data_IF_250418235864
#
_entry.id   IF_250418235864
#
_cell.length_a   1.000
_cell.length_b   1.000
_cell.length_c   1.000
_cell.angle_alpha   90.00
_cell.angle_beta   90.00
_cell.angle_gamma   90.00
#
_symmetry.space_group_name_H-M   'P 1'
#
loop_
_entity.id
_entity.type
_entity.pdbx_description
1 polymer ?
#
# COMPACT_ATOMS: atom_id res chain seq x y z
N UNK A 1 28.50 11.57 -51.79
CA UNK A 1 27.03 11.28 -51.54
C UNK A 1 26.03 11.30 -51.58
N UNK A 2 24.91 11.29 -51.81
CA UNK A 2 23.62 11.81 -52.22
C UNK A 2 22.90 11.74 -50.71
N UNK A 3 21.81 13.45 -51.08
CA UNK A 3 21.21 13.79 -49.41
C UNK A 3 20.56 13.36 -49.74
N UNK A 4 19.75 12.22 -50.18
CA UNK A 4 19.14 11.55 -49.54
C UNK A 4 19.95 10.07 -48.68
N UNK A 5 20.93 9.60 -49.03
CA UNK A 5 21.61 9.11 -48.04
C UNK A 5 22.33 9.51 -46.93
N UNK A 6 22.17 10.60 -46.69
CA UNK A 6 22.82 11.31 -45.54
C UNK A 6 21.55 11.70 -44.48
N UNK A 7 20.19 11.65 -45.27
CA UNK A 7 19.16 11.85 -44.69
C UNK A 7 18.70 10.85 -43.77
N UNK A 8 18.74 9.56 -44.60
CA UNK A 8 18.86 8.23 -43.98
C UNK A 8 19.48 7.95 -42.81
N UNK A 9 20.79 8.21 -43.34
CA UNK A 9 21.83 7.92 -42.36
C UNK A 9 21.13 8.82 -40.70
N UNK A 10 20.69 10.28 -40.85
CA UNK A 10 20.88 11.10 -40.58
C UNK A 10 19.33 10.58 -39.32
N UNK A 11 18.10 9.92 -40.08
CA UNK A 11 17.01 9.19 -39.46
C UNK A 11 17.15 7.72 -38.66
N UNK A 12 17.87 7.18 -39.25
CA UNK A 12 18.66 6.12 -38.61
C UNK A 12 19.69 6.20 -37.42
N UNK A 13 19.74 7.01 -37.43
CA UNK A 13 20.67 7.28 -35.92
C UNK A 13 19.91 7.92 -35.17
N UNK A 14 19.14 9.07 -35.56
CA UNK A 14 17.95 9.56 -34.17
C UNK A 14 16.77 8.26 -33.90
N UNK A 15 16.90 7.08 -34.56
CA UNK A 15 16.20 6.45 -34.13
C UNK A 15 17.08 5.29 -33.48
N UNK A 16 17.82 4.67 -33.87
CA UNK A 16 18.96 3.63 -32.93
C UNK A 16 19.56 3.70 -32.00
N UNK A 17 19.71 5.37 -31.73
CA UNK A 17 20.37 5.78 -30.73
C UNK A 17 19.59 5.94 -29.34
N UNK A 18 18.51 6.32 -29.29
CA UNK A 18 17.48 6.23 -28.48
C UNK A 18 16.93 4.71 -28.16
N UNK A 19 16.87 4.32 -29.23
CA UNK A 19 16.08 2.53 -29.31
C UNK A 19 17.49 1.61 -28.46
N UNK A 20 18.72 2.01 -28.74
CA UNK A 20 19.96 1.07 -28.38
C UNK A 20 20.28 1.98 -26.71
N UNK A 21 20.09 2.77 -26.69
CA UNK A 21 20.09 3.17 -24.91
C UNK A 21 19.06 2.65 -23.74
N UNK A 22 17.89 2.52 -24.40
CA UNK A 22 16.55 2.16 -24.25
C UNK A 22 16.81 0.69 -23.76
N UNK A 23 17.53 -0.34 -24.73
CA UNK A 23 17.29 -1.26 -24.63
C UNK A 23 18.70 -1.74 -23.66
N UNK A 24 19.45 -0.74 -23.68
CA UNK A 24 20.73 -0.91 -22.54
C UNK A 24 20.19 -0.81 -21.16
N UNK A 25 19.30 0.29 -20.79
CA UNK A 25 18.95 0.94 -19.47
C UNK A 25 17.89 0.09 -18.63
N UNK A 26 17.19 -0.70 -19.98
CA UNK A 26 16.27 -1.76 -19.60
C UNK A 26 17.29 -2.82 -19.31
N UNK A 27 18.25 -3.66 -19.91
CA UNK A 27 18.98 -4.45 -19.53
C UNK A 27 19.86 -4.60 -18.20
N UNK A 28 20.01 -3.59 -17.90
CA UNK A 28 21.00 -2.96 -16.75
C UNK A 28 19.62 -2.76 -15.45
N UNK A 29 18.60 -2.40 -15.58
CA UNK A 29 17.65 -2.04 -14.77
C UNK A 29 18.20 -3.21 -13.34
N UNK A 30 18.18 -2.44 -12.41
CA UNK A 30 18.86 -3.48 -10.72
C UNK A 30 17.76 -4.20 -10.37
N UNK A 31 18.76 -5.16 -9.70
CA UNK A 31 17.92 -6.26 -9.43
C UNK A 31 16.41 -6.07 -8.45
N UNK A 32 15.55 -6.48 -8.17
CA UNK A 32 14.55 -6.12 -6.75
C UNK A 32 15.75 -6.68 -5.28
N UNK A 33 16.61 -7.52 -5.33
CA UNK A 33 17.52 -8.21 -4.69
C UNK A 33 18.29 -6.84 -4.10
N UNK A 34 18.40 -5.78 -4.80
CA UNK A 34 19.06 -4.82 -4.47
C UNK A 34 18.19 -3.10 -3.69
N UNK A 35 18.79 -2.61 -2.99
CA UNK A 35 18.08 -1.42 -2.13
C UNK A 35 17.51 -0.44 -3.52
N UNK A 36 18.79 -0.16 -4.52
CA UNK A 36 18.49 0.90 -5.72
C UNK A 36 17.52 -0.22 -6.21
N UNK A 37 17.32 -1.12 -6.85
CA UNK A 37 15.98 -1.70 -7.51
C UNK A 37 14.68 -1.77 -6.86
N UNK A 38 14.78 -1.82 -5.39
CA UNK A 38 13.79 -1.97 -4.78
C UNK A 38 13.20 -0.57 -4.81
N UNK A 39 13.80 0.44 -4.42
CA UNK A 39 13.93 2.17 -4.93
C UNK A 39 13.43 2.48 -5.91
N UNK A 40 13.76 1.96 -7.19
CA UNK A 40 13.31 2.39 -8.71
C UNK A 40 12.48 1.83 -9.33
N UNK A 41 11.62 1.10 -8.36
CA UNK A 41 10.50 -0.06 -8.60
C UNK A 41 9.15 0.97 -7.78
N UNK A 42 9.79 1.41 -6.57
CA UNK A 42 8.96 2.28 -5.49
C UNK A 42 8.65 3.68 -6.27
N UNK A 43 9.85 4.15 -6.82
CA UNK A 43 9.35 5.44 -7.16
C UNK A 43 8.66 5.16 -9.05
N UNK A 44 9.17 4.47 -9.43
CA UNK A 44 8.51 4.25 -10.80
C UNK A 44 6.22 3.97 -11.08
N UNK A 45 5.97 3.12 -9.47
CA UNK A 45 5.04 2.87 -9.25
C UNK A 45 4.40 4.20 -8.77
N UNK A 46 4.95 4.87 -7.50
CA UNK A 46 4.88 6.25 -7.27
C UNK A 46 4.68 7.14 -8.67
N UNK A 47 5.47 7.54 -9.42
CA UNK A 47 5.41 8.57 -10.65
C UNK A 47 4.41 7.87 -11.71
N UNK A 48 3.66 6.27 -11.95
CA UNK A 48 2.80 6.10 -12.35
C UNK A 48 1.23 6.46 -11.87
N UNK A 49 1.42 6.18 -10.43
CA UNK A 49 -0.04 6.86 -9.54
C UNK A 49 -0.68 5.19 -8.88
N UNK A 50 0.29 4.50 -9.14
CA UNK A 50 -0.45 2.97 -8.58
C UNK A 50 0.37 2.88 -7.46
N UNK A 51 -0.31 3.25 -6.04
CA UNK A 51 0.54 2.69 -4.57
C UNK A 51 -0.01 1.18 -4.99
N UNK A 52 -0.26 0.09 -5.78
CA UNK A 52 -0.70 -1.22 -5.04
C UNK A 52 0.87 -2.02 -6.03
N UNK A 53 1.28 -1.31 -7.27
CA UNK A 53 2.19 -1.74 -7.49
C UNK A 53 3.36 -1.81 -7.08
N UNK A 54 3.57 -0.92 -5.86
CA UNK A 54 5.00 -1.05 -4.92
C UNK A 54 4.66 -1.79 -3.45
N UNK A 55 3.57 -2.29 -3.46
CA UNK A 55 3.49 -2.88 -2.39
C UNK A 55 3.92 -3.71 -2.19
N UNK A 56 4.41 -4.54 -2.72
CA UNK A 56 5.58 -5.62 -2.46
C UNK A 56 7.06 -5.09 -2.08
N UNK A 57 7.29 -3.41 -2.43
CA UNK A 57 8.25 -3.48 -2.44
C UNK A 57 8.57 -2.53 -0.68
N UNK A 58 6.86 -2.84 0.22
CA UNK A 58 7.15 -2.49 1.26
C UNK A 58 7.31 -3.37 2.04
N UNK A 59 7.64 -3.25 3.62
CA UNK A 59 8.48 -4.29 4.49
C UNK A 59 7.36 -5.55 5.14
N UNK A 60 7.90 -6.29 5.28
CA UNK A 60 6.84 -7.45 5.58
C UNK A 60 5.77 -7.37 6.82
N UNK A 61 6.44 -6.48 7.66
CA UNK A 61 5.18 -6.52 8.86
C UNK A 61 4.39 -5.23 8.00
N UNK A 62 4.51 -4.25 7.47
CA UNK A 62 3.60 -3.28 6.85
C UNK A 62 2.54 -4.08 5.79
N UNK A 63 3.06 -5.15 5.07
CA UNK A 63 2.28 -6.16 4.27
C UNK A 63 1.24 -6.69 5.18
N UNK A 64 1.91 -7.83 6.37
CA UNK A 64 1.34 -8.46 6.76
C UNK A 64 -0.29 -7.25 8.01
N UNK A 65 0.69 -6.08 7.86
CA UNK A 65 -0.63 -5.01 9.07
C UNK A 65 -1.73 -4.92 7.57
N UNK A 66 -1.84 -4.53 6.90
CA UNK A 66 -2.74 -4.13 5.32
C UNK A 66 -4.10 -5.79 5.19
N UNK A 67 -3.07 -7.12 5.05
CA UNK A 67 -3.82 -8.25 5.03
C UNK A 67 -4.75 -7.99 6.51
N UNK A 68 -4.08 -7.79 7.87
CA UNK A 68 -5.02 -8.19 8.88
C UNK A 68 -6.12 -6.74 9.02
N UNK A 69 -6.32 -5.34 8.71
CA UNK A 69 -6.42 -3.91 8.27
C UNK A 69 -8.18 -5.03 7.66
N UNK A 70 -7.57 -5.56 6.42
CA UNK A 70 -8.86 -6.12 5.69
C UNK A 70 -9.58 -7.12 6.26
N UNK A 71 -9.12 -8.10 6.64
CA UNK A 71 -9.60 -9.11 7.62
C UNK A 71 -10.62 -8.41 8.84
N UNK A 72 -9.90 -7.49 9.73
CA UNK A 72 -11.23 -6.87 11.06
C UNK A 72 -11.89 -6.13 10.29
N UNK A 73 -11.36 -5.64 9.27
CA UNK A 73 -12.50 -4.31 8.38
C UNK A 73 -13.87 -5.26 7.97
N UNK A 74 -13.76 -6.43 7.41
CA UNK A 74 -14.59 -7.18 7.07
C UNK A 74 -15.51 -7.76 7.94
N UNK A 75 -14.78 -8.42 8.96
CA UNK A 75 -15.27 -8.99 9.94
C UNK A 75 -16.17 -8.22 11.14
N UNK A 76 -16.08 -6.77 11.03
CA UNK A 76 -16.43 -5.90 11.90
C UNK A 76 -17.47 -5.47 10.85
N UNK A 77 -17.66 -5.43 10.10
CA UNK A 77 -18.76 -4.69 8.84
C UNK A 77 -19.91 -5.82 8.87
N UNK A 78 -19.60 -7.46 8.69
CA UNK A 78 -20.37 -7.97 8.45
C UNK A 78 -20.86 -8.14 9.69
N UNK A 79 -20.36 -8.20 11.04
CA UNK A 79 -21.09 -8.37 12.64
C UNK A 79 -22.44 -6.97 12.58
N UNK A 80 -21.56 -5.82 12.59
CA UNK A 80 -22.65 -4.73 12.24
C UNK A 80 -23.42 -5.29 11.44
N UNK A 81 -23.82 -5.45 9.86
CA UNK A 81 -24.83 -5.39 9.17
C UNK A 81 -25.70 -7.07 9.72
N UNK A 82 -25.54 -7.83 10.40
CA UNK A 82 -26.33 -8.70 11.50
C UNK A 82 -26.79 -8.18 12.56
N UNK A 83 -26.31 -7.73 13.15
CA UNK A 83 -26.92 -7.12 14.42
C UNK A 83 -27.57 -6.35 14.69
N UNK A 84 -26.84 -5.06 14.31
CA UNK A 84 -27.03 -3.57 14.66
C UNK A 84 -28.02 -3.02 14.16
N UNK A 85 -29.10 -2.02 15.27
CA UNK A 85 -30.18 -1.95 14.41
C UNK A 85 -30.12 -0.42 14.00
N UNK A 86 -30.95 0.33 13.01
CA UNK A 86 -30.96 1.41 12.54
C UNK A 86 -31.03 2.51 13.22
N UNK A 87 -30.33 3.84 12.90
CA UNK A 87 -29.08 4.03 11.81
C UNK A 87 -27.80 3.43 11.99
N UNK A 88 -27.56 3.12 13.22
CA UNK A 88 -26.49 2.88 13.37
C UNK A 88 -25.32 1.52 12.14
N UNK A 89 -26.19 0.78 12.30
CA UNK A 89 -26.22 -0.13 11.30
C UNK A 89 -25.58 0.36 10.05
N UNK A 90 -26.17 1.46 8.89
CA UNK A 90 -26.12 1.88 8.19
C UNK A 90 -24.23 2.82 8.21
N UNK A 91 -24.68 3.81 9.17
CA UNK A 91 -23.74 4.45 9.75
C UNK A 91 -22.31 3.87 9.45
N UNK A 92 -22.15 2.38 10.59
CA UNK A 92 -20.59 1.65 10.96
C UNK A 92 -20.19 0.70 9.81
N UNK A 93 -21.43 -0.06 8.99
CA UNK A 93 -20.88 -0.89 7.96
C UNK A 93 -20.38 -0.10 6.88
N UNK A 94 -21.00 1.26 6.83
CA UNK A 94 -20.23 2.71 5.67
C UNK A 94 -19.50 2.80 6.21
N UNK A 95 -18.60 3.08 7.08
CA UNK A 95 -17.10 3.17 7.69
C UNK A 95 -16.62 2.49 7.38
N UNK A 96 -16.65 1.32 7.71
CA UNK A 96 -15.71 0.33 7.12
C UNK A 96 -15.26 -0.10 5.83
N UNK A 97 -16.50 0.63 4.55
CA UNK A 97 -16.66 -0.46 3.74
C UNK A 97 -15.70 -0.62 2.43
N UNK A 98 -14.82 0.67 2.55
CA UNK A 98 -13.61 0.59 1.67
C UNK A 98 -12.87 -0.03 1.94
N UNK A 99 -12.44 -0.54 3.19
CA UNK A 99 -11.31 -1.79 3.81
C UNK A 99 -11.29 -2.69 3.25
N UNK A 100 -13.56 -3.45 3.75
CA UNK A 100 -13.78 -4.17 4.19
C UNK A 100 -14.08 -5.12 2.71
N UNK A 101 -13.99 -4.00 1.46
CA UNK A 101 -14.69 -4.31 0.01
C UNK A 101 -12.86 -4.48 -0.58
N UNK A 102 -12.13 -4.42 0.08
CA UNK A 102 -10.84 -4.87 -1.08
C UNK A 102 -10.52 -5.89 -0.86
N UNK A 103 -10.26 -6.04 -2.29
CA UNK A 103 -9.18 -7.89 -2.62
C UNK A 103 -8.40 -8.21 -1.83
N UNK A 104 -7.31 -7.61 -1.67
CA UNK A 104 -6.37 -7.95 -1.00
C UNK A 104 -5.52 -6.91 0.22
N UNK A 105 -4.34 -7.52 0.49
CA UNK A 105 -3.34 -6.14 1.40
C UNK A 105 -3.01 -4.72 0.41
N UNK A 106 -2.75 -5.26 -0.99
CA UNK A 106 -2.10 -3.97 -1.81
C UNK A 106 -3.27 -3.09 -2.17
N UNK A 107 -4.40 -3.47 -2.32
CA UNK A 107 -5.88 -2.87 -2.38
C UNK A 107 -5.59 -1.83 -0.66
N UNK A 108 -5.68 -1.86 -0.06
CA UNK A 108 -6.14 -1.37 1.55
C UNK A 108 -4.45 -0.93 1.87
N UNK A 109 -3.59 -1.53 1.41
CA UNK A 109 -2.43 -0.49 1.59
C UNK A 109 -2.57 1.20 0.05
N UNK A 110 -3.31 0.54 -1.13
CA UNK A 110 -3.67 1.93 -1.66
C UNK A 110 -4.42 2.54 -1.02
N UNK A 111 -5.86 2.25 -0.64
CA UNK A 111 -6.90 3.35 0.21
C UNK A 111 -6.41 4.21 1.78
N UNK A 112 -4.86 3.52 2.15
CA UNK A 112 -4.12 4.51 3.12
C UNK A 112 -3.28 5.16 2.13
N UNK A 113 -2.86 4.73 1.43
CA UNK A 113 -1.56 5.54 0.77
C UNK A 113 -2.18 7.09 0.17
N UNK A 114 -3.63 6.86 -0.58
CA UNK A 114 -4.83 7.93 -0.96
C UNK A 114 -4.92 8.68 0.45
N UNK A 115 -5.58 8.17 1.14
CA UNK A 115 -6.62 8.68 2.61
C UNK A 115 -5.05 9.73 3.47
N UNK A 116 -4.31 9.00 3.56
CA UNK A 116 -3.04 9.97 3.91
C UNK A 116 -1.95 10.99 3.63
N UNK A 117 -2.08 11.21 1.92
CA UNK A 117 -1.45 11.80 0.88
C UNK A 117 0.10 11.33 0.84
N UNK A 118 0.48 10.04 1.21
CA UNK A 118 1.48 9.67 0.78
C UNK A 118 2.12 9.64 -0.69
N UNK A 119 1.13 8.97 -1.52
CA UNK A 119 2.05 9.37 -3.37
C UNK A 119 2.34 10.97 -3.57
N UNK A 120 1.79 11.63 -3.12
CA UNK A 120 2.08 13.19 -3.26
C UNK A 120 3.17 13.21 -2.49
N UNK A 121 3.30 12.90 -1.41
CA UNK A 121 4.51 13.24 -0.37
C UNK A 121 5.87 12.16 -1.16
N UNK A 122 5.20 11.33 -1.37
CA UNK A 122 6.69 10.62 -2.29
C UNK A 122 6.87 11.39 -3.65
N UNK A 123 5.67 11.70 -4.41
CA UNK A 123 6.44 12.47 -5.63
C UNK A 123 7.20 13.56 -5.80
N UNK A 124 6.71 14.24 -4.42
CA UNK A 124 7.38 15.40 -4.51
C UNK A 124 9.47 15.47 -3.77
N UNK A 125 9.11 14.64 -3.22
CA UNK A 125 10.51 13.97 -2.25
C UNK A 125 11.71 12.85 -2.69
N UNK A 126 10.55 12.50 -3.89
CA UNK A 126 11.91 11.50 -4.89
C UNK A 126 12.46 11.87 -5.75
N UNK A 127 13.55 11.36 -5.72
CA UNK A 127 14.58 11.78 -7.21
C UNK A 127 15.55 10.86 -7.48
N UNK A 128 15.82 10.82 -7.96
CA UNK A 128 17.34 10.00 -8.66
C UNK A 128 18.09 9.50 -7.00
N UNK A 129 19.19 8.39 -7.52
CA UNK A 129 19.87 7.72 -6.29
C UNK A 129 20.83 8.79 -6.08
N UNK A 130 21.42 9.54 -5.42
CA UNK A 130 22.79 9.60 -5.03
C UNK A 130 23.72 9.23 -3.93
N UNK A 131 22.95 8.08 -2.49
CA UNK A 131 24.14 7.01 -2.14
C UNK A 131 23.27 6.29 -1.71
N UNK A 132 23.71 4.94 -1.76
CA UNK A 132 23.15 4.04 -0.94
C UNK A 132 23.98 3.28 0.11
N UNK A 133 23.73 3.49 1.33
CA UNK A 133 24.15 3.31 2.71
C UNK A 133 23.65 1.81 3.12
N UNK A 134 24.68 0.36 3.24
CA UNK A 134 24.08 -0.65 3.71
C UNK A 134 24.75 -1.08 4.62
N UNK A 135 24.16 -1.76 5.74
CA UNK A 135 24.18 -1.97 6.89
C UNK A 135 23.69 -3.22 7.59
N UNK A 136 24.17 -4.54 6.90
CA UNK A 136 23.84 -6.15 6.80
C UNK A 136 22.58 -6.13 6.71
N UNK A 137 21.31 -6.22 7.20
CA UNK A 137 20.05 -6.10 7.27
C UNK A 137 19.16 -4.49 6.83
N UNK A 138 19.69 -3.33 6.87
CA UNK A 138 19.15 -2.62 6.62
C UNK A 138 19.70 -1.71 5.43
N UNK A 139 19.13 -0.68 4.94
CA UNK A 139 19.73 -0.36 3.81
C UNK A 139 19.15 1.59 3.86
N UNK A 140 20.08 2.47 3.19
CA UNK A 140 19.60 3.63 3.29
C UNK A 140 19.33 3.97 2.45
N UNK A 141 18.66 4.51 1.34
CA UNK A 141 18.85 5.26 -0.07
C UNK A 141 18.61 6.51 0.24
N UNK A 142 19.40 7.44 -0.18
CA UNK A 142 19.29 8.94 -0.40
C UNK A 142 19.40 9.43 -1.52
N UNK A 143 18.54 10.49 -1.65
CA UNK A 143 18.52 10.90 -3.03
C UNK A 143 19.17 11.61 -3.19
N UNK A 144 19.13 12.27 -4.97
CA UNK A 144 19.95 13.26 -5.28
C UNK A 144 19.60 14.78 -4.29
N UNK A 145 18.10 14.64 -4.04
CA UNK A 145 17.73 15.83 -3.30
C UNK A 145 18.03 15.97 -1.97
N UNK A 146 18.59 14.72 -0.79
CA UNK A 146 18.71 14.54 0.33
C UNK A 146 18.07 13.97 0.94
N UNK A 147 16.68 13.37 0.17
CA UNK A 147 15.69 12.87 1.30
C UNK A 147 16.35 11.10 1.51
N UNK A 148 16.09 10.91 2.67
CA UNK A 148 16.74 9.27 2.96
C UNK A 148 15.54 8.76 3.18
N UNK A 149 15.57 7.63 2.59
CA UNK A 149 14.48 6.37 2.54
C UNK A 149 14.85 4.98 2.66
N UNK A 150 14.47 4.76 4.13
CA UNK A 150 14.94 3.29 4.66
C UNK A 150 14.32 2.11 4.63
N UNK A 151 15.36 1.25 3.92
CA UNK A 151 14.37 -0.08 3.49
C UNK A 151 15.91 -1.17 4.37
N UNK A 152 14.55 -2.12 5.11
CA UNK A 152 14.82 -3.14 5.12
C UNK A 152 14.86 -4.65 4.32
N UNK A 153 16.13 -5.58 4.37
CA UNK A 153 15.92 -6.65 3.44
C UNK A 153 14.89 -7.82 4.29
N UNK A 154 13.83 -8.46 3.61
CA UNK A 154 13.28 -9.44 3.36
C UNK A 154 13.73 -10.77 3.33
N UNK A 155 12.81 -11.61 4.25
CA UNK A 155 13.36 -13.08 4.62
C UNK A 155 13.00 -13.94 2.49
N UNK A 156 12.15 -12.96 1.78
CA UNK A 156 13.09 -13.20 0.18
C UNK A 156 13.83 -12.54 -0.46
N UNK A 157 14.98 -11.92 0.46
CA UNK A 157 15.85 -11.08 -0.15
C UNK A 157 15.13 -9.78 -1.22
N UNK A 158 14.21 -9.56 -0.98
CA UNK A 158 13.67 -8.45 -1.56
C UNK A 158 14.08 -7.17 -0.44
N UNK A 159 14.40 -5.94 -0.56
CA UNK A 159 14.48 -5.03 0.21
C UNK A 159 13.31 -3.82 0.30
N UNK A 160 12.44 -3.84 1.36
CA UNK A 160 11.31 -3.33 1.89
C UNK A 160 10.95 -1.86 2.03
N UNK A 161 10.32 -1.04 2.08
CA UNK A 161 10.51 0.61 2.42
C UNK A 161 9.68 0.47 3.76
N UNK A 162 10.59 1.00 4.63
CA UNK A 162 9.94 0.93 6.29
C UNK A 162 9.35 2.22 6.61
N UNK A 163 9.11 3.15 5.71
CA UNK A 163 8.37 4.23 5.94
C UNK A 163 6.83 4.29 6.37
N UNK A 164 6.44 3.22 6.13
CA UNK A 164 4.82 3.06 6.59
C UNK A 164 4.77 2.12 7.45
N UNK A 165 5.63 1.39 8.03
CA UNK A 165 5.04 -0.04 8.92
C UNK A 165 4.69 0.71 9.82
N UNK A 166 5.06 1.96 10.78
CA UNK A 166 4.39 1.94 12.19
C UNK A 166 3.04 2.56 11.90
N UNK A 167 2.87 3.30 10.83
CA UNK A 167 1.56 3.54 10.63
C UNK A 167 0.08 2.40 10.46
N UNK A 168 1.08 1.97 9.74
CA UNK A 168 0.06 0.28 9.30
C UNK A 168 -0.15 -0.74 10.27
N UNK A 169 0.89 -1.09 10.81
CA UNK A 169 1.25 -2.02 12.02
C UNK A 169 -0.06 -1.19 13.25
N UNK A 170 -0.14 0.32 13.38
CA UNK A 170 -0.86 0.52 14.35
C UNK A 170 -2.34 1.08 13.94
N UNK A 171 -2.65 0.86 12.67
CA UNK A 171 -3.77 0.72 11.77
C UNK A 171 -4.61 -0.38 12.41
N UNK A 172 -4.03 -1.48 11.97
CA UNK A 172 -3.79 -3.18 12.07
C UNK A 172 -4.46 -3.15 13.60
N UNK A 173 -3.58 -2.88 14.59
CA UNK A 173 -4.06 -2.93 15.94
C UNK A 173 -4.88 -2.51 16.03
N UNK A 174 -5.72 -0.61 15.52
CA UNK A 174 -6.69 -0.35 15.73
C UNK A 174 -7.88 -1.05 15.58
N UNK A 175 -7.72 -1.34 14.26
CA UNK A 175 -8.66 -2.94 13.78
C UNK A 175 -9.49 -3.83 14.26
N UNK A 176 -8.26 -4.51 14.64
CA UNK A 176 -8.04 -5.72 15.66
C UNK A 176 -9.18 -5.08 17.11
N UNK A 177 -8.66 -4.28 17.59
CA UNK A 177 -9.91 -3.31 18.66
C UNK A 177 -10.85 -3.24 18.05
N UNK A 178 -11.07 -1.97 17.48
CA UNK A 178 -12.79 -2.09 16.93
C UNK A 178 -13.22 -3.34 16.50
N UNK A 179 -13.04 -4.32 15.66
CA UNK A 179 -13.38 -5.73 15.93
C UNK A 179 -14.08 -6.36 17.10
N UNK A 180 -13.03 -6.04 17.86
CA UNK A 180 -13.26 -6.44 19.35
C UNK A 180 -14.56 -6.13 19.86
N UNK A 181 -14.93 -4.96 20.23
CA UNK A 181 -16.07 -4.07 20.26
C UNK A 181 -16.85 -3.89 20.16
N UNK A 182 -17.24 -4.16 18.49
CA UNK A 182 -18.17 -4.61 17.64
C UNK A 182 -19.03 -5.87 18.15
N UNK A 183 -17.76 -6.61 18.08
CA UNK A 183 -18.48 -7.98 18.41
C UNK A 183 -18.64 -7.81 19.81
N UNK A 184 -18.37 -7.65 21.01
CA UNK A 184 -19.11 -7.41 22.46
C UNK A 184 -20.70 -6.67 22.17
N UNK A 185 -20.75 -5.39 21.39
CA UNK A 185 -21.97 -4.53 21.42
C UNK A 185 -22.84 -5.36 20.70
N UNK A 186 -22.24 -6.05 19.29
CA UNK A 186 -23.56 -7.15 18.70
C UNK A 186 -24.41 -8.24 19.63
N UNK A 187 -23.06 -8.50 20.44
CA UNK A 187 -24.21 -9.69 21.24
C UNK A 187 -24.71 -9.19 22.46
N UNK A 188 -25.06 -7.97 22.65
CA UNK A 188 -25.39 -7.05 23.58
C UNK A 188 -26.79 -7.00 23.16
N UNK A 189 -26.87 -6.14 21.37
CA UNK A 189 -27.89 -5.91 20.76
C UNK A 189 -29.21 -7.42 20.69
N UNK A 190 -28.24 -7.93 20.05
CA UNK A 190 -28.83 -9.58 20.01
C UNK A 190 -29.68 -10.11 21.60
N UNK A 191 -29.04 -9.84 22.62
CA UNK A 191 -29.42 -10.19 23.92
C UNK A 191 -31.09 -9.24 24.34
N UNK A 192 -31.02 -8.18 23.59
CA UNK A 192 -31.83 -7.32 23.75
C UNK A 192 -32.98 -7.40 23.09
N UNK A 193 -32.72 -8.02 21.57
CA UNK A 193 -33.50 -8.23 20.61
C UNK A 193 -34.42 -9.80 20.89
N UNK A 194 -33.57 -10.56 21.55
CA UNK A 194 -34.22 -12.43 22.21
C UNK A 194 -35.06 -12.01 23.51
N UNK A 195 -35.12 -10.80 24.22
CA UNK A 195 -35.66 -10.70 25.19
C UNK A 195 -37.05 -9.79 24.71
N UNK A 196 -38.15 -10.99 24.20
CA UNK A 196 -39.55 -9.65 23.87
C UNK A 196 -39.85 -9.75 25.47
N UNK A 197 -40.44 -8.06 25.14
CA UNK A 197 -41.36 -7.71 26.28
C UNK A 197 -42.21 -8.45 27.24
N UNK A 198 -41.47 -8.56 28.28
CA UNK A 198 -41.73 -9.16 29.46
C UNK A 198 -42.95 -8.61 30.44
N UNK A 199 -42.93 -7.75 30.34
CA UNK A 199 -43.85 -5.78 30.75
C UNK A 199 -45.20 -5.64 29.80
N UNK A 200 -45.72 -5.96 28.92
CA UNK A 200 -46.78 -6.09 27.94
C UNK A 200 -47.83 -6.59 28.47
N UNK A 201 -48.04 -6.11 29.79
CA UNK A 201 -49.58 -6.39 30.78
C UNK A 201 -49.96 -7.89 30.90
N UNK A 202 -49.88 -8.10 32.26
CA UNK A 202 -50.63 -8.59 33.14
C UNK A 202 -51.52 -7.99 33.54
N UNK A 203 -53.21 -8.92 33.32
CA UNK A 203 -54.07 -7.81 33.31
C UNK A 203 -54.43 -7.24 34.82
#
# INVERSE_FOLDING_TARGET
>A
MTRRRIVALVIGAVVLLPAGWFAWAWATYPSDKTPQGAYLRVMSAVNRGQPEAFFAYVETPAQHACYTIARYRKQARERVLQAYPEPERTRLANAYAAEAAAPDGADVFAIYARRLGWLDRLRRDMSGIAKVEIEGERATVETARGTRYPFRRRDNGIWGLTLFTATLVNEAQKAARDAAVIEQAAGDYERVKKQPKRDAGAP
#
